data_IF_388116695678
#
_entry.id   IF_388116695678
#
_cell.length_a   1.000
_cell.length_b   1.000
_cell.length_c   1.000
_cell.angle_alpha   90.00
_cell.angle_beta   90.00
_cell.angle_gamma   90.00
#
_symmetry.space_group_name_H-M   'P 1'
#
loop_
_entity.id
_entity.type
_entity.pdbx_description
1 polymer ?
#
# COMPACT_ATOMS: atom_id res chain seq x y z
N UNK A 1 -20.48 11.64 -15.58
CA UNK A 1 -19.85 11.28 -14.44
C UNK A 1 -18.60 12.19 -13.83
N UNK A 2 -18.57 12.57 -12.59
CA UNK A 2 -17.26 13.22 -12.31
C UNK A 2 -16.13 12.30 -11.83
N UNK A 3 -15.44 13.12 -12.06
CA UNK A 3 -13.74 12.18 -12.20
C UNK A 3 -12.57 13.42 -11.50
N UNK A 4 -11.34 13.14 -10.89
CA UNK A 4 -10.67 13.48 -10.71
C UNK A 4 -9.46 13.51 -11.58
N UNK A 5 -8.99 14.35 -11.86
CA UNK A 5 -8.34 14.50 -13.22
C UNK A 5 -7.23 15.41 -13.09
N UNK A 6 -6.25 14.51 -13.32
CA UNK A 6 -4.76 15.28 -13.29
C UNK A 6 -4.58 15.68 -14.75
N UNK A 7 -4.43 16.79 -15.33
CA UNK A 7 -4.26 17.99 -16.40
C UNK A 7 -2.49 18.33 -16.79
N UNK A 8 -1.83 18.18 -15.51
CA UNK A 8 -0.43 18.90 -15.25
C UNK A 8 0.50 17.63 -14.31
N UNK A 9 2.03 17.82 -14.89
CA UNK A 9 3.16 17.11 -13.77
C UNK A 9 3.80 18.77 -13.42
N UNK A 10 3.42 19.30 -12.07
CA UNK A 10 3.82 20.06 -11.33
C UNK A 10 2.74 20.36 -9.92
N UNK A 11 3.31 21.41 -9.36
CA UNK A 11 2.41 21.73 -7.92
C UNK A 11 3.03 23.41 -7.76
N UNK A 12 1.71 23.63 -6.93
CA UNK A 12 0.84 22.68 -5.81
C UNK A 12 0.07 21.41 -6.48
N UNK A 13 -0.73 20.67 -5.76
CA UNK A 13 -1.46 19.82 -6.60
C UNK A 13 -2.11 20.09 -6.56
N UNK A 14 -3.21 21.11 -5.73
CA UNK A 14 -4.63 21.15 -5.96
C UNK A 14 -4.73 22.09 -7.38
N UNK A 15 -3.49 22.64 -7.96
CA UNK A 15 -3.26 23.45 -9.57
C UNK A 15 -3.23 22.12 -10.57
N UNK A 16 -3.05 20.83 -10.45
CA UNK A 16 -2.50 20.22 -11.19
C UNK A 16 -3.61 19.34 -11.67
N UNK A 17 -4.84 19.31 -10.70
CA UNK A 17 -6.08 18.64 -10.72
C UNK A 17 -6.94 19.12 -10.73
N UNK A 18 -8.07 18.55 -11.21
CA UNK A 18 -9.64 19.37 -11.15
C UNK A 18 -10.72 18.32 -11.11
N UNK A 19 -12.01 18.47 -11.18
CA UNK A 19 -12.75 17.54 -11.35
C UNK A 19 -13.77 17.69 -12.44
N UNK A 20 -13.54 16.78 -13.18
CA UNK A 20 -14.07 16.99 -14.79
C UNK A 20 -15.55 16.42 -14.72
N UNK A 21 -16.24 16.73 -15.50
CA UNK A 21 -17.62 15.93 -16.16
C UNK A 21 -17.07 15.23 -17.11
N UNK A 22 -17.25 13.41 -17.35
CA UNK A 22 -16.30 13.13 -18.19
C UNK A 22 -17.18 11.83 -18.69
N UNK A 23 -17.82 11.41 -19.56
CA UNK A 23 -18.79 9.86 -19.95
C UNK A 23 -18.34 8.68 -18.53
N UNK A 24 -19.58 8.11 -18.50
CA UNK A 24 -19.49 6.97 -17.83
C UNK A 24 -18.87 5.69 -18.85
N UNK A 25 -18.02 4.99 -17.86
CA UNK A 25 -17.66 3.89 -18.72
C UNK A 25 -18.68 2.79 -18.68
N UNK A 26 -18.67 2.20 -19.68
CA UNK A 26 -19.58 1.15 -20.43
C UNK A 26 -18.81 -0.55 -19.89
N UNK A 27 -19.14 -1.55 -20.04
CA UNK A 27 -19.17 -2.87 -20.31
C UNK A 27 -18.65 -2.98 -21.81
N UNK A 28 -17.74 -3.73 -21.85
CA UNK A 28 -17.42 -3.80 -23.21
C UNK A 28 -16.35 -4.83 -23.56
N UNK A 29 -16.52 -5.99 -22.40
CA UNK A 29 -16.12 -7.41 -22.62
C UNK A 29 -16.83 -7.96 -21.38
N UNK A 30 -17.31 -9.32 -21.88
CA UNK A 30 -18.43 -10.10 -21.14
C UNK A 30 -17.58 -10.28 -19.77
N UNK A 31 -16.51 -9.96 -18.93
CA UNK A 31 -16.03 -10.26 -18.25
C UNK A 31 -15.71 -8.48 -17.08
N UNK A 32 -16.31 -7.88 -18.22
CA UNK A 32 -15.97 -6.34 -17.08
C UNK A 32 -17.23 -6.15 -16.03
N UNK A 33 -16.68 -4.93 -15.22
CA UNK A 33 -17.48 -4.99 -13.93
C UNK A 33 -17.36 -3.49 -14.12
N UNK A 34 -18.12 -2.64 -14.13
CA UNK A 34 -18.45 -1.40 -13.28
C UNK A 34 -18.58 -1.67 -11.70
N UNK A 35 -18.10 -0.65 -11.19
CA UNK A 35 -18.04 -0.60 -9.44
C UNK A 35 -18.55 1.08 -9.57
N UNK A 36 -19.59 1.33 -8.75
CA UNK A 36 -19.88 2.61 -8.16
C UNK A 36 -18.89 2.36 -6.84
N UNK A 37 -17.92 3.64 -7.38
CA UNK A 37 -16.67 3.95 -5.98
C UNK A 37 -17.82 4.47 -4.75
N UNK A 38 -16.97 4.09 -3.44
CA UNK A 38 -17.80 4.78 -2.12
C UNK A 38 -16.09 4.89 -1.72
N UNK A 39 -15.20 4.85 -1.77
CA UNK A 39 -13.91 5.14 -1.33
C UNK A 39 -12.99 4.90 -2.04
N UNK A 40 -12.03 6.02 -2.49
CA UNK A 40 -10.80 5.62 -2.99
C UNK A 40 -10.00 6.64 -2.05
N UNK A 41 -8.83 5.44 -1.71
CA UNK A 41 -7.70 5.65 -1.01
C UNK A 41 -6.37 6.39 -1.13
N UNK A 42 -6.03 7.39 -0.23
CA UNK A 42 -4.76 8.76 -0.97
C UNK A 42 -3.61 7.62 -0.76
N UNK A 43 -2.36 7.98 -1.83
CA UNK A 43 -1.63 7.01 -1.54
C UNK A 43 -0.59 7.90 -2.03
N UNK A 44 0.28 8.10 -1.15
CA UNK A 44 1.82 8.94 -1.77
C UNK A 44 2.18 8.49 -2.99
N UNK A 45 2.18 7.67 -3.49
CA UNK A 45 2.34 7.94 -5.78
C UNK A 45 1.44 8.39 -5.95
N UNK A 46 0.17 8.80 -6.13
CA UNK A 46 -0.75 9.51 -6.55
C UNK A 46 0.15 10.77 -6.39
N UNK A 47 0.86 11.14 -5.14
CA UNK A 47 1.66 12.72 -5.55
C UNK A 47 2.79 12.56 -6.20
N UNK A 48 3.54 11.20 -6.93
CA UNK A 48 4.73 10.97 -7.31
C UNK A 48 4.06 11.14 -8.75
N UNK A 49 3.06 10.59 -8.91
CA UNK A 49 2.54 11.01 -9.88
C UNK A 49 2.56 12.31 -10.57
N UNK A 50 2.05 13.22 -9.68
CA UNK A 50 2.08 14.95 -10.39
C UNK A 50 3.39 15.20 -10.38
N UNK A 51 4.51 15.08 -9.34
CA UNK A 51 5.86 14.99 -9.22
C UNK A 51 6.73 14.74 -10.14
N UNK A 52 5.72 13.45 -11.43
CA UNK A 52 6.82 12.92 -12.50
C UNK A 52 8.10 12.32 -11.87
N UNK A 53 7.85 11.36 -10.41
CA UNK A 53 8.87 11.00 -10.18
C UNK A 53 9.37 9.66 -10.97
N UNK A 54 8.16 8.97 -11.39
CA UNK A 54 7.81 7.59 -11.96
C UNK A 54 8.41 7.82 -13.18
N UNK A 55 8.59 9.01 -14.19
CA UNK A 55 8.43 9.36 -15.68
C UNK A 55 9.46 8.99 -16.07
N UNK A 56 10.75 8.19 -15.61
CA UNK A 56 11.60 7.52 -16.40
C UNK A 56 11.35 5.88 -16.09
N UNK A 57 10.78 5.34 -15.22
CA UNK A 57 10.37 3.54 -14.82
C UNK A 57 8.96 3.54 -16.12
N UNK A 58 8.06 4.30 -15.31
CA UNK A 58 6.68 3.93 -16.40
C UNK A 58 6.12 4.91 -17.60
N UNK A 59 6.74 5.64 -17.38
CA UNK A 59 6.21 6.65 -18.64
C UNK A 59 5.56 7.79 -18.27
N UNK A 60 5.17 8.48 -18.69
CA UNK A 60 4.15 9.61 -18.43
C UNK A 60 2.58 8.96 -19.30
N UNK A 61 1.60 8.74 -18.21
CA UNK A 61 -0.01 8.62 -18.62
C UNK A 61 -0.13 10.16 -19.32
N UNK A 62 -1.36 9.57 -20.92
CA UNK A 62 -1.94 10.67 -21.48
C UNK A 62 -2.34 11.43 -20.17
N UNK A 63 -2.34 12.94 -20.31
CA UNK A 63 -3.28 14.09 -19.67
C UNK A 63 -4.22 14.22 -20.80
N UNK A 64 -5.66 14.61 -20.49
CA UNK A 64 -5.58 14.30 -18.87
C UNK A 64 -5.90 13.07 -17.89
N UNK A 65 -5.51 12.59 -17.17
CA UNK A 65 -5.66 11.33 -16.51
C UNK A 65 -6.55 10.93 -15.23
N UNK A 66 -7.36 10.07 -14.79
CA UNK A 66 -8.12 9.69 -13.38
C UNK A 66 -7.17 9.08 -12.55
N UNK A 67 -6.60 9.51 -11.29
CA UNK A 67 -6.02 9.19 -10.45
C UNK A 67 -6.47 8.10 -9.45
N UNK A 68 -6.24 7.66 -8.79
CA UNK A 68 -6.88 6.88 -7.74
C UNK A 68 -6.54 4.93 -7.86
N UNK A 69 -5.69 4.67 -7.10
CA UNK A 69 -5.59 3.19 -7.54
C UNK A 69 -5.79 2.24 -6.19
N UNK A 70 -6.28 2.69 -5.14
CA UNK A 70 -7.06 2.71 -4.00
C UNK A 70 -8.49 2.35 -3.77
N UNK A 71 -9.30 1.41 -4.52
CA UNK A 71 -10.82 1.56 -5.00
C UNK A 71 -11.71 0.39 -3.94
N UNK A 72 -12.77 0.52 -3.22
CA UNK A 72 -14.02 -0.34 -3.08
C UNK A 72 -14.79 0.65 -3.08
N UNK A 73 -16.39 -0.28 -3.40
CA UNK A 73 -17.69 0.49 -3.83
C UNK A 73 -18.42 -0.58 -3.62
N UNK A 74 -20.04 -0.54 -4.32
CA UNK A 74 -20.83 -1.48 -5.12
C UNK A 74 -20.54 -1.97 -6.12
N UNK A 75 -20.88 -3.18 -6.88
CA UNK A 75 -21.23 -3.33 -8.11
C UNK A 75 -22.62 -2.75 -8.43
N UNK A 76 -22.02 -1.99 -9.83
CA UNK A 76 -23.28 -1.16 -10.57
C UNK A 76 -23.91 -2.02 -11.89
N UNK A 77 -22.68 -2.86 -12.35
CA UNK A 77 -23.01 -3.25 -13.37
C UNK A 77 -22.32 -4.41 -13.90
N UNK A 78 -22.48 -6.07 -14.44
CA UNK A 78 -21.60 -6.91 -14.53
C UNK A 78 -21.75 -7.14 -15.84
N UNK A 79 -21.01 -7.86 -16.91
CA UNK A 79 -20.78 -8.39 -18.10
C UNK A 79 -21.20 -9.21 -18.17
N UNK A 80 -21.77 -10.06 -19.22
CA UNK A 80 -22.68 -11.41 -19.49
C UNK A 80 -22.10 -12.71 -19.20
N UNK A 81 -20.49 -12.31 -18.66
CA UNK A 81 -20.29 -14.13 -18.42
C UNK A 81 -19.55 -13.92 -17.07
N UNK A 82 -20.06 -13.07 -16.19
CA UNK A 82 -19.80 -12.57 -14.72
C UNK A 82 -20.65 -13.36 -14.19
N UNK A 83 -19.87 -14.06 -12.73
CA UNK A 83 -21.12 -14.85 -12.08
C UNK A 83 -20.90 -14.55 -10.50
N UNK A 84 -21.40 -14.94 -9.89
CA UNK A 84 -21.05 -14.56 -8.28
C UNK A 84 -21.37 -13.21 -7.95
N UNK A 85 -21.09 -12.21 -8.89
CA UNK A 85 -22.11 -10.83 -8.32
C UNK A 85 -22.69 -10.29 -8.99
N UNK A 86 -23.68 -9.05 -8.36
CA UNK A 86 -25.29 -8.81 -8.87
C UNK A 86 -24.73 -7.08 -8.10
N UNK A 87 -25.65 -6.51 -9.00
CA UNK A 87 -25.86 -4.86 -8.62
C UNK A 87 -26.34 -4.51 -7.10
N UNK A 88 -25.09 -4.00 -6.39
CA UNK A 88 -25.43 -3.28 -4.79
C UNK A 88 -24.49 -4.44 -4.08
N UNK A 89 -23.74 -5.36 -4.81
CA UNK A 89 -22.77 -6.26 -3.49
C UNK A 89 -21.59 -5.34 -3.40
N UNK A 90 -21.25 -5.23 -2.22
CA UNK A 90 -20.18 -4.56 -1.89
C UNK A 90 -18.67 -5.23 -1.92
N UNK A 91 -17.45 -4.31 -2.38
CA UNK A 91 -16.48 -4.77 -3.52
C UNK A 91 -15.63 -4.09 -2.80
N UNK A 92 -14.13 -4.50 -2.54
CA UNK A 92 -12.80 -4.55 -2.55
C UNK A 92 -12.12 -4.66 -3.95
N UNK A 93 -11.60 -4.00 -4.75
CA UNK A 93 -10.84 -4.02 -5.78
C UNK A 93 -9.53 -4.25 -5.64
N UNK A 94 -8.65 -5.82 -6.17
CA UNK A 94 -7.17 -5.88 -6.35
C UNK A 94 -6.87 -4.29 -7.25
N UNK A 95 -5.81 -3.75 -7.06
CA UNK A 95 -5.11 -2.67 -7.89
C UNK A 95 -4.87 -3.01 -9.25
N UNK A 96 -4.65 -4.35 -9.48
CA UNK A 96 -4.24 -4.34 -11.13
C UNK A 96 -5.43 -5.53 -11.48
N UNK A 97 -5.44 -5.32 -13.11
CA UNK A 97 -6.57 -6.40 -13.87
C UNK A 97 -5.40 -6.95 -14.72
N UNK A 98 -5.47 -8.12 -13.78
CA UNK A 98 -4.46 -9.37 -14.38
C UNK A 98 -5.11 -10.33 -15.63
N UNK A 99 -4.79 -10.63 -16.38
CA UNK A 99 -4.88 -11.65 -17.41
C UNK A 99 -5.27 -12.79 -17.14
N UNK A 100 -4.95 -13.85 -16.60
CA UNK A 100 -5.04 -15.12 -15.76
C UNK A 100 -4.75 -16.10 -16.42
N UNK A 101 -3.95 -15.87 -17.77
CA UNK A 101 -3.49 -16.88 -18.30
C UNK A 101 -1.84 -16.69 -18.71
N UNK A 102 -1.12 -15.73 -18.22
CA UNK A 102 0.03 -15.70 -17.93
C UNK A 102 0.95 -16.72 -16.88
N UNK A 103 2.19 -16.91 -17.12
CA UNK A 103 2.85 -17.82 -15.64
C UNK A 103 2.36 -17.70 -14.53
N UNK A 104 2.77 -15.99 -14.04
CA UNK A 104 2.44 -15.55 -13.22
C UNK A 104 1.15 -15.87 -12.48
N UNK A 105 0.10 -15.56 -13.66
CA UNK A 105 -1.33 -15.48 -12.87
C UNK A 105 -1.73 -16.54 -12.46
N UNK A 106 -1.20 -17.82 -13.56
CA UNK A 106 -1.04 -18.92 -13.39
C UNK A 106 -0.72 -19.90 -12.01
N UNK A 107 0.54 -19.29 -10.84
CA UNK A 107 1.01 -19.88 -10.26
C UNK A 107 0.39 -18.91 -9.25
N UNK A 108 -0.35 -18.11 -8.96
CA UNK A 108 -0.84 -16.73 -7.90
C UNK A 108 0.42 -15.63 -7.90
N UNK A 109 0.27 -16.05 -8.63
CA UNK A 109 1.61 -14.50 -8.05
C UNK A 109 1.04 -13.45 -9.32
N UNK A 110 -0.16 -12.57 -9.15
CA UNK A 110 -0.86 -12.39 -10.71
C UNK A 110 -0.26 -10.88 -10.10
N UNK A 111 0.05 -10.13 -9.02
CA UNK A 111 0.59 -8.67 -9.27
C UNK A 111 1.91 -8.59 -10.16
N UNK A 112 2.55 -9.32 -10.75
CA UNK A 112 3.75 -9.43 -11.54
C UNK A 112 2.99 -9.97 -13.07
N UNK A 113 1.79 -10.01 -13.31
CA UNK A 113 1.12 -9.84 -14.48
C UNK A 113 1.95 -8.85 -15.85
N UNK A 114 2.15 -10.41 -16.95
CA UNK A 114 2.69 -10.08 -18.42
C UNK A 114 1.87 -8.79 -19.10
N UNK A 115 0.82 -8.54 -18.28
CA UNK A 115 -0.19 -8.08 -19.34
C UNK A 115 -0.91 -7.23 -18.13
N UNK A 116 -0.78 -6.88 -17.22
CA UNK A 116 -1.14 -6.19 -16.03
C UNK A 116 -1.44 -4.88 -16.09
N UNK A 117 -2.50 -4.20 -15.61
CA UNK A 117 -3.20 -2.86 -16.02
C UNK A 117 -3.40 -2.77 -14.25
N UNK A 118 -2.76 -1.36 -14.38
CA UNK A 118 -2.85 -0.37 -12.84
C UNK A 118 -3.81 0.71 -12.77
N UNK A 119 -4.90 0.47 -13.03
CA UNK A 119 -5.59 1.87 -12.98
C UNK A 119 -5.54 2.74 -11.58
N UNK A 120 -5.39 3.96 -12.58
CA UNK A 120 -5.19 4.85 -11.42
C UNK A 120 -3.62 4.90 -11.27
N UNK A 121 -2.66 4.45 -11.79
CA UNK A 121 -1.59 4.36 -12.02
C UNK A 121 -0.32 4.37 -13.14
N UNK A 122 -1.32 3.49 -13.89
CA UNK A 122 -0.78 2.74 -15.11
C UNK A 122 -1.60 2.30 -16.30
N UNK A 123 -1.92 2.85 -17.30
CA UNK A 123 -2.47 1.68 -18.72
C UNK A 123 -4.29 1.86 -18.52
N UNK A 124 -4.65 2.95 -17.21
CA UNK A 124 -5.77 3.31 -17.40
C UNK A 124 -6.77 4.00 -16.45
N UNK A 125 -7.86 4.94 -16.26
CA UNK A 125 -8.20 5.94 -15.62
C UNK A 125 -8.48 5.19 -14.03
N UNK A 126 -8.26 5.70 -13.00
CA UNK A 126 -8.28 4.80 -12.26
C UNK A 126 -9.89 5.43 -11.12
N UNK A 127 -9.90 5.25 -10.27
CA UNK A 127 -10.98 5.31 -8.95
C UNK A 127 -11.41 6.69 -7.99
N UNK A 128 -10.63 7.46 -8.63
CA UNK A 128 -10.99 8.80 -7.79
C UNK A 128 -12.22 9.52 -8.43
N UNK A 129 -13.07 9.04 -8.65
CA UNK A 129 -14.20 8.90 -10.08
C UNK A 129 -15.80 8.41 -9.09
N UNK A 130 -16.48 8.71 -9.85
CA UNK A 130 -17.89 8.48 -9.43
C UNK A 130 -18.19 6.71 -9.41
N UNK A 131 -17.23 6.07 -10.82
CA UNK A 131 -17.74 5.09 -11.15
C UNK A 131 -16.48 4.55 -11.91
N UNK A 132 -15.73 3.18 -11.62
CA UNK A 132 -14.41 2.42 -12.26
C UNK A 132 -14.76 1.29 -13.24
N UNK A 133 -14.28 0.79 -14.16
CA UNK A 133 -14.68 -0.37 -15.11
C UNK A 133 -13.08 -1.01 -14.44
N UNK A 134 -13.38 -2.11 -14.27
CA UNK A 134 -12.13 -3.18 -13.75
C UNK A 134 -13.01 -4.47 -14.75
N UNK A 135 -11.75 -5.72 -14.25
CA UNK A 135 -12.20 -6.90 -14.61
C UNK A 135 -12.88 -7.30 -12.97
N UNK A 136 -13.83 -8.35 -13.68
CA UNK A 136 -14.12 -9.27 -12.83
C UNK A 136 -13.29 -10.38 -11.37
N UNK A 137 -11.74 -10.41 -12.84
CA UNK A 137 -10.28 -10.90 -11.62
C UNK A 137 -10.00 -10.35 -11.05
N UNK A 138 -10.55 -8.78 -10.78
CA UNK A 138 -9.90 -8.14 -9.73
C UNK A 138 -11.03 -7.54 -8.54
N UNK A 139 -12.13 -8.51 -8.84
CA UNK A 139 -13.30 -7.91 -7.45
C UNK A 139 -13.16 -9.08 -6.46
N UNK A 140 -12.94 -8.28 -5.14
CA UNK A 140 -13.13 -8.94 -3.88
C UNK A 140 -14.53 -8.80 -3.75
N UNK A 141 -15.65 -10.01 -3.62
CA UNK A 141 -16.40 -9.10 -2.29
C UNK A 141 -16.64 -9.25 -1.32
N UNK A 142 -17.00 -8.97 -1.06
CA UNK A 142 -17.21 -8.45 0.75
C UNK A 142 -18.28 -8.76 1.10
N UNK A 143 -18.51 -9.08 2.74
CA UNK A 143 -19.77 -9.87 3.23
C UNK A 143 -20.88 -8.34 3.04
N UNK A 144 -22.09 -9.28 2.84
CA UNK A 144 -23.12 -8.49 2.81
C UNK A 144 -23.54 -7.47 4.11
N UNK A 145 -23.76 -6.38 3.47
CA UNK A 145 -23.38 -4.77 4.65
C UNK A 145 -22.72 -4.81 5.16
N UNK A 146 -21.33 -4.87 4.90
CA UNK A 146 -20.38 -4.11 4.70
C UNK A 146 -19.86 -2.99 4.30
N UNK A 147 -19.78 -1.64 4.84
CA UNK A 147 -19.70 -0.59 4.65
C UNK A 147 -18.11 -0.40 3.95
N UNK A 148 -17.82 -0.42 2.37
CA UNK A 148 -16.14 -0.55 1.77
C UNK A 148 -15.99 0.86 1.57
N UNK A 149 -16.80 1.43 2.07
CA UNK A 149 -15.16 2.95 1.99
C UNK A 149 -14.40 3.32 2.90
N UNK A 150 -14.33 2.97 4.11
CA UNK A 150 -12.69 2.70 4.74
C UNK A 150 -11.99 1.96 4.62
N UNK A 151 -12.45 0.78 3.75
CA UNK A 151 -11.79 -0.27 3.19
C UNK A 151 -10.83 0.20 2.18
N UNK A 152 -11.21 0.77 1.43
CA UNK A 152 -10.71 1.34 0.09
C UNK A 152 -8.60 0.88 0.02
N UNK A 153 -8.12 1.42 1.54
CA UNK A 153 -6.96 1.66 0.92
C UNK A 153 -6.33 0.13 1.77
N UNK A 154 -7.10 -1.00 2.04
CA UNK A 154 -6.58 -2.22 2.05
C UNK A 154 -6.30 -2.76 0.64
N UNK A 155 -6.74 -2.15 -0.36
CA UNK A 155 -6.40 -2.44 -2.14
C UNK A 155 -5.16 -2.59 -1.89
N UNK A 156 -4.56 -1.11 -1.48
CA UNK A 156 -2.78 -1.14 -2.05
C UNK A 156 -2.38 -1.28 -0.74
N UNK A 157 -2.15 0.10 0.34
CA UNK A 157 -1.64 0.17 1.29
C UNK A 157 -1.34 -1.32 2.46
N UNK A 158 -2.86 -2.30 2.46
CA UNK A 158 -2.87 -3.11 3.38
C UNK A 158 -2.00 -3.96 2.40
N UNK A 159 -2.73 -4.29 1.54
CA UNK A 159 -1.98 -5.45 0.70
C UNK A 159 -0.61 -5.68 0.40
N UNK A 160 0.21 -4.20 0.34
CA UNK A 160 1.31 -4.21 0.69
C UNK A 160 2.24 -4.46 1.43
N UNK A 161 1.80 -4.30 2.65
CA UNK A 161 1.96 -4.17 4.07
C UNK A 161 2.04 -6.12 4.04
N UNK A 162 1.13 -6.95 3.86
CA UNK A 162 0.57 -7.84 3.88
C UNK A 162 1.93 -8.72 3.06
N UNK A 163 1.71 -8.32 1.81
CA UNK A 163 2.89 -9.53 0.76
C UNK A 163 4.27 -9.25 1.84
N UNK A 164 4.52 -8.20 1.88
CA UNK A 164 5.87 -7.94 3.01
C UNK A 164 5.89 -8.83 4.05
N UNK A 165 5.13 -8.92 4.79
CA UNK A 165 5.09 -9.68 5.98
C UNK A 165 5.06 -10.79 6.06
N UNK A 166 4.53 -11.55 4.69
CA UNK A 166 4.51 -12.79 4.08
C UNK A 166 5.78 -13.43 3.50
N UNK A 167 5.96 -12.36 2.89
CA UNK A 167 7.96 -12.76 2.50
C UNK A 167 8.75 -13.37 3.63
N UNK A 168 8.28 -12.44 4.59
CA UNK A 168 9.19 -12.23 5.76
C UNK A 168 9.33 -13.84 6.75
N UNK A 169 8.03 -14.20 6.84
CA UNK A 169 7.19 -15.27 7.82
C UNK A 169 8.48 -16.24 8.25
N UNK A 170 9.13 -16.96 6.58
CA UNK A 170 10.01 -17.72 6.76
C UNK A 170 11.73 -17.28 7.94
N UNK A 171 11.52 -16.40 8.18
CA UNK A 171 12.77 -15.73 8.92
C UNK A 171 12.36 -15.49 10.07
N UNK A 172 11.27 -15.32 10.70
CA UNK A 172 11.13 -15.39 12.15
C UNK A 172 10.47 -16.39 12.67
N UNK A 173 11.12 -16.86 14.13
CA UNK A 173 10.75 -17.74 15.11
C UNK A 173 10.36 -16.98 16.60
N UNK A 174 10.35 -17.76 17.32
CA UNK A 174 9.98 -16.98 18.89
C UNK A 174 11.68 -16.45 18.97
N UNK A 175 11.82 -14.90 19.72
CA UNK A 175 12.72 -14.51 19.85
C UNK A 175 12.64 -13.30 19.14
N UNK A 176 12.66 -13.62 17.66
CA UNK A 176 13.07 -12.22 16.34
C UNK A 176 12.66 -11.04 17.06
N UNK A 177 13.30 -10.47 16.54
CA UNK A 177 13.15 -8.64 16.57
C UNK A 177 12.89 -8.11 15.06
N UNK A 178 11.39 -7.65 14.94
CA UNK A 178 11.34 -6.80 13.89
C UNK A 178 10.96 -5.44 14.02
N UNK A 179 11.96 -4.48 13.40
CA UNK A 179 11.60 -3.27 13.11
C UNK A 179 11.07 -2.62 12.04
N UNK A 180 9.45 -1.95 12.23
CA UNK A 180 8.77 -1.19 10.95
C UNK A 180 9.60 0.18 11.08
N UNK A 181 10.24 0.11 10.28
CA UNK A 181 10.82 1.68 9.57
C UNK A 181 9.58 2.77 9.22
N UNK A 182 8.75 3.47 9.71
CA UNK A 182 7.92 4.59 9.50
C UNK A 182 6.42 3.62 9.58
N UNK A 183 6.01 4.34 10.13
CA UNK A 183 4.05 3.98 10.46
C UNK A 183 3.39 5.00 10.14
N UNK A 184 3.71 5.48 8.78
CA UNK A 184 2.50 6.10 7.96
C UNK A 184 1.06 5.13 7.60
N UNK A 185 1.23 5.65 6.09
CA UNK A 185 0.09 5.02 5.38
C UNK A 185 0.16 3.40 5.54
N UNK A 186 1.60 3.15 5.33
CA UNK A 186 1.46 1.49 5.08
C UNK A 186 1.93 0.71 6.37
N UNK A 187 2.70 1.56 6.87
CA UNK A 187 3.61 0.74 8.47
C UNK A 187 2.66 0.45 9.36
N UNK A 188 1.43 1.18 9.55
CA UNK A 188 0.48 1.02 10.40
C UNK A 188 -0.47 0.15 10.19
N UNK A 189 -0.43 -0.77 8.78
CA UNK A 189 -0.54 -2.14 9.01
C UNK A 189 0.51 -3.20 8.97
N UNK A 190 1.72 -3.06 8.69
CA UNK A 190 2.51 -3.63 8.81
C UNK A 190 2.65 -3.56 10.31
N UNK A 191 2.78 -3.15 11.30
CA UNK A 191 2.85 -3.38 12.74
C UNK A 191 1.43 -4.80 13.02
N UNK A 192 0.47 -4.66 12.71
CA UNK A 192 -0.81 -5.43 13.01
C UNK A 192 -0.31 -6.55 12.51
N UNK A 193 0.36 -6.68 11.12
CA UNK A 193 0.18 -7.92 10.18
C UNK A 193 1.59 -8.69 10.97
N UNK A 194 2.58 -7.93 11.21
CA UNK A 194 3.56 -8.83 12.16
C UNK A 194 3.04 -9.35 13.19
N UNK A 195 2.43 -8.63 14.16
CA UNK A 195 1.32 -9.18 15.37
C UNK A 195 1.04 -10.34 14.91
N UNK A 196 -0.46 -10.26 14.30
CA UNK A 196 -0.88 -11.42 13.58
C UNK A 196 -0.46 -12.54 12.92
N UNK A 197 0.35 -12.05 12.24
CA UNK A 197 0.96 -13.12 11.42
C UNK A 197 2.21 -14.37 11.62
N UNK A 198 3.17 -13.77 12.62
CA UNK A 198 4.24 -13.96 12.95
C UNK A 198 4.07 -13.62 14.30
N UNK A 199 5.41 -14.80 14.94
CA UNK A 199 5.87 -14.78 16.48
C UNK A 199 7.18 -13.37 16.69
N UNK A 200 7.09 -12.15 15.77
CA UNK A 200 8.01 -11.10 16.06
C UNK A 200 7.86 -10.59 17.41
N UNK A 201 8.80 -10.31 17.97
CA UNK A 201 8.64 -8.99 18.61
C UNK A 201 8.77 -7.76 17.97
N UNK A 202 7.74 -6.80 17.95
CA UNK A 202 7.96 -5.66 16.90
C UNK A 202 8.62 -4.37 18.02
N UNK A 203 9.44 -3.56 16.64
CA UNK A 203 10.07 -2.36 17.31
C UNK A 203 9.40 -1.31 16.20
N UNK A 204 8.41 -0.53 16.48
CA UNK A 204 8.33 0.62 15.60
C UNK A 204 9.07 2.33 15.62
N UNK A 205 9.26 2.45 14.42
CA UNK A 205 10.43 3.49 14.47
C UNK A 205 9.63 4.52 13.57
N UNK A 206 9.90 5.93 14.32
CA UNK A 206 8.87 7.13 12.84
C UNK A 206 9.45 8.16 13.68
N UNK A 207 9.48 9.20 12.76
CA UNK A 207 9.81 10.79 13.23
C UNK A 207 8.70 11.54 14.39
N UNK A 208 7.54 11.08 14.08
CA UNK A 208 6.41 11.57 15.27
C UNK A 208 6.07 11.01 16.57
N UNK A 209 5.78 11.33 17.31
CA UNK A 209 5.33 10.82 17.93
C UNK A 209 3.78 10.59 17.76
N UNK A 210 2.71 11.26 17.22
CA UNK A 210 1.32 10.54 17.13
C UNK A 210 1.25 9.07 16.62
N UNK A 211 1.94 9.23 15.31
CA UNK A 211 2.37 7.61 14.84
C UNK A 211 3.21 6.76 15.60
N UNK A 212 3.75 7.07 16.51
CA UNK A 212 4.30 5.88 17.54
C UNK A 212 3.25 5.39 18.26
N UNK A 213 2.70 6.95 19.14
CA UNK A 213 1.30 6.22 19.92
C UNK A 213 -0.08 5.21 19.15
N UNK A 214 -0.11 5.67 17.98
CA UNK A 214 -0.75 4.78 16.79
C UNK A 214 -0.18 3.30 16.88
N UNK A 215 1.30 3.58 16.63
CA UNK A 215 2.12 1.99 16.66
C UNK A 215 1.41 1.22 17.92
N UNK A 216 1.44 1.66 18.79
CA UNK A 216 1.26 0.88 20.40
C UNK A 216 -0.18 0.53 20.56
N UNK A 217 -0.99 1.33 20.24
CA UNK A 217 -2.21 0.96 20.22
C UNK A 217 -2.39 -0.15 19.15
N UNK A 218 -1.73 -0.04 18.28
CA UNK A 218 -2.24 -1.52 17.60
C UNK A 218 -0.68 -2.60 17.87
N UNK A 219 -0.44 -2.79 18.66
CA UNK A 219 0.29 -3.80 19.12
C UNK A 219 2.00 -3.82 19.32
N UNK A 220 2.58 -2.54 18.67
CA UNK A 220 3.81 -2.98 18.73
C UNK A 220 4.37 -3.18 20.15
N UNK A 221 5.47 -3.67 20.53
CA UNK A 221 6.13 -3.85 21.62
C UNK A 221 6.76 -2.98 22.27
N UNK A 222 7.58 -2.19 21.32
CA UNK A 222 8.56 -0.72 21.47
C UNK A 222 8.54 -0.42 20.41
N UNK A 223 9.10 1.32 20.83
CA UNK A 223 8.52 2.31 20.17
C UNK A 223 9.83 3.05 20.24
N UNK A 224 10.14 3.96 18.83
CA UNK A 224 11.42 4.31 18.71
C UNK A 224 10.99 5.73 18.03
N UNK A 225 11.26 6.69 18.55
CA UNK A 225 11.51 8.45 18.36
C UNK A 225 12.56 8.29 17.67
N UNK A 226 12.74 8.78 16.08
CA UNK A 226 13.96 9.12 15.45
C UNK A 226 14.31 9.67 15.64
N UNK A 227 15.73 9.94 16.31
CA UNK A 227 16.46 11.27 16.51
C UNK A 227 17.67 11.90 15.22
N UNK A 228 18.70 12.51 15.45
CA UNK A 228 19.87 12.66 14.59
C UNK A 228 20.18 11.48 14.17
N UNK A 229 20.65 10.29 15.19
CA UNK A 229 20.91 9.06 14.45
C UNK A 229 20.28 8.06 14.14
N UNK A 230 18.74 8.70 13.90
CA UNK A 230 17.67 8.18 12.98
C UNK A 230 17.01 6.92 14.17
N UNK A 231 17.62 6.55 15.27
CA UNK A 231 17.37 5.79 16.47
C UNK A 231 18.12 4.26 16.84
N UNK A 232 19.25 4.24 15.97
CA UNK A 232 20.24 3.29 15.83
C UNK A 232 20.40 3.00 17.52
N UNK A 233 20.93 3.80 17.89
CA UNK A 233 21.81 3.56 19.64
C UNK A 233 20.22 2.84 20.16
N UNK A 234 18.94 3.24 19.83
CA UNK A 234 18.42 2.33 20.99
C UNK A 234 17.45 1.37 20.44
N UNK A 235 17.78 1.23 19.33
CA UNK A 235 17.47 -0.18 18.73
C UNK A 235 18.40 -1.13 19.33
N UNK A 236 19.41 -0.74 19.33
CA UNK A 236 20.85 -2.08 19.65
C UNK A 236 20.54 -1.83 21.21
N UNK A 237 20.04 -0.86 21.62
CA UNK A 237 19.77 -1.28 23.49
C UNK A 237 18.67 -2.13 23.33
N UNK A 238 17.60 -1.68 22.70
CA UNK A 238 16.10 -2.87 23.26
C UNK A 238 16.61 -4.12 22.99
N UNK A 239 17.18 -4.33 21.67
CA UNK A 239 17.98 -5.67 21.09
C UNK A 239 19.76 -5.84 21.82
N UNK A 240 19.66 -5.85 22.66
CA UNK A 240 21.26 -5.99 23.76
C UNK A 240 22.27 -6.33 22.95
N UNK A 241 21.84 -5.11 21.92
CA UNK A 241 23.47 -4.95 21.29
C UNK A 241 23.48 -5.93 19.67
N UNK A 242 22.61 -6.88 19.85
CA UNK A 242 22.45 -7.73 18.50
C UNK A 242 21.67 -7.03 17.10
N UNK A 243 21.24 -6.14 17.25
CA UNK A 243 20.10 -5.57 16.22
C UNK A 243 19.24 -6.40 16.29
N UNK A 244 17.85 -5.90 14.81
CA UNK A 244 16.79 -6.64 14.79
C UNK A 244 17.41 -7.63 13.60
N UNK A 245 16.23 -9.18 13.87
CA UNK A 245 16.59 -9.75 12.61
C UNK A 245 15.67 -9.35 10.98
N UNK A 246 14.73 -8.37 11.62
CA UNK A 246 13.83 -8.34 10.38
C UNK A 246 14.00 -6.68 10.48
N UNK A 247 13.75 -6.33 9.05
CA UNK A 247 13.80 -4.63 9.07
C UNK A 247 12.68 -4.13 7.87
N UNK A 248 11.62 -3.79 8.26
CA UNK A 248 10.91 -3.60 6.95
C UNK A 248 10.75 -2.03 6.60
N UNK A 249 11.24 -1.22 5.97
CA UNK A 249 11.09 -0.08 5.78
C UNK A 249 10.11 0.57 4.38
N UNK A 250 9.10 0.75 4.89
CA UNK A 250 8.04 1.67 4.64
C UNK A 250 8.29 2.86 3.91
N UNK A 251 9.56 3.37 4.13
CA UNK A 251 9.98 4.95 4.06
C UNK A 251 11.09 4.81 2.77
N UNK A 252 11.86 3.94 2.95
CA UNK A 252 13.04 3.64 2.01
C UNK A 252 13.54 5.18 1.16
N UNK A 253 13.45 6.69 1.76
CA UNK A 253 13.78 7.79 1.61
C UNK A 253 14.81 8.23 2.87
N UNK A 254 14.89 9.74 2.41
CA UNK A 254 15.61 10.51 2.67
C UNK A 254 17.11 9.75 4.52
N UNK A 255 17.92 8.67 3.71
CA UNK A 255 18.59 7.98 4.51
C UNK A 255 18.28 7.07 5.25
N UNK A 256 17.07 6.62 4.85
CA UNK A 256 16.39 5.32 5.77
C UNK A 256 16.82 4.03 5.61
N UNK A 257 17.24 3.81 4.12
CA UNK A 257 17.91 2.81 3.64
C UNK A 257 19.72 2.45 4.57
N UNK A 258 20.32 3.55 4.81
CA UNK A 258 21.84 3.47 5.05
C UNK A 258 21.29 3.14 6.93
N UNK A 259 20.55 3.85 7.45
CA UNK A 259 20.02 3.44 9.06
C UNK A 259 19.31 1.87 9.36
N UNK A 260 18.30 1.71 8.15
CA UNK A 260 18.08 0.04 7.90
C UNK A 260 19.20 -0.92 8.25
N UNK A 261 20.31 -0.72 7.22
CA UNK A 261 21.33 -1.46 7.51
C UNK A 261 22.02 -2.08 8.73
N UNK A 262 21.74 -0.36 9.61
CA UNK A 262 22.21 -0.19 10.85
C UNK A 262 21.22 -0.93 11.81
N UNK A 263 20.34 -1.28 11.85
CA UNK A 263 19.53 -1.53 12.49
C UNK A 263 19.80 -3.19 12.40
N UNK A 264 20.19 -3.54 11.47
CA UNK A 264 20.03 -5.28 11.50
C UNK A 264 21.28 -5.55 12.51
N UNK A 265 20.49 -7.00 12.45
CA UNK A 265 21.86 -7.81 13.34
C UNK A 265 23.11 -7.69 12.32
N UNK A 266 23.93 -8.11 13.92
CA UNK A 266 25.63 -7.46 13.48
C UNK A 266 25.81 -9.19 13.09
N UNK A 267 25.39 -10.37 13.36
CA UNK A 267 25.22 -11.57 13.14
C UNK A 267 24.77 -12.28 11.31
N UNK A 268 24.95 -13.22 11.13
CA UNK A 268 24.91 -13.56 10.11
C UNK A 268 23.04 -14.00 10.32
N UNK A 269 22.40 -14.15 8.83
CA UNK A 269 21.19 -13.73 8.39
C UNK A 269 19.97 -12.82 9.18
N UNK A 270 20.81 -11.68 8.86
CA UNK A 270 19.64 -10.49 9.26
C UNK A 270 18.98 -10.25 7.41
N UNK A 271 17.54 -9.17 7.67
CA UNK A 271 16.77 -9.44 6.76
C UNK A 271 16.20 -7.98 6.26
N UNK A 272 16.80 -7.34 5.34
CA UNK A 272 16.36 -5.67 5.29
C UNK A 272 15.14 -6.19 3.99
N UNK A 273 13.73 -5.49 4.38
CA UNK A 273 13.03 -5.40 3.47
C UNK A 273 12.16 -4.22 2.76
N UNK A 274 12.56 -3.99 1.41
CA UNK A 274 12.28 -2.28 1.02
C UNK A 274 11.06 -2.42 0.33
N UNK A 275 10.36 -1.75 0.95
CA UNK A 275 8.93 -1.35 0.30
C UNK A 275 8.59 -0.22 -0.03
N UNK A 276 9.25 1.06 0.71
CA UNK A 276 9.48 1.97 0.08
C UNK A 276 10.28 2.75 -1.04
N UNK A 277 9.95 3.62 -1.70
CA UNK A 277 10.99 3.82 -2.63
C UNK A 277 11.37 5.50 -2.43
N UNK A 278 12.69 6.01 -2.94
CA UNK A 278 13.07 7.06 -3.08
C UNK A 278 14.41 7.19 -2.97
N UNK A 279 15.22 6.11 -2.27
CA UNK A 279 16.67 6.49 -1.49
C UNK A 279 17.56 4.91 -2.50
N UNK A 280 18.51 5.20 -2.04
CA UNK A 280 19.75 3.82 -2.61
C UNK A 280 19.73 2.81 -1.24
N UNK A 281 20.04 1.52 -1.94
CA UNK A 281 20.45 0.64 -0.94
C UNK A 281 21.86 0.36 -1.64
N UNK A 282 22.84 0.29 -0.71
CA UNK A 282 24.34 0.27 -1.45
C UNK A 282 25.26 -0.46 -0.40
N UNK A 283 24.87 -1.78 0.01
CA UNK A 283 25.63 -2.69 1.31
C UNK A 283 26.97 -3.09 0.15
N UNK A 284 28.26 -3.11 1.16
CA UNK A 284 28.96 -3.47 0.61
C UNK A 284 28.89 -4.96 0.23
N UNK A 285 29.53 -5.49 -0.97
CA UNK A 285 29.68 -7.11 -1.39
C UNK A 285 29.98 -8.02 -0.04
N UNK A 286 31.09 -7.57 1.23
CA UNK A 286 31.38 -7.95 1.76
C UNK A 286 31.14 -7.92 3.07
N UNK A 287 29.77 -7.05 3.38
CA UNK A 287 28.83 -6.80 4.62
C UNK A 287 27.77 -7.83 4.09
N UNK A 288 27.30 -8.03 2.89
CA UNK A 288 26.59 -8.76 2.41
C UNK A 288 26.73 -10.35 2.97
N UNK A 289 28.64 -10.88 1.97
CA UNK A 289 28.70 -12.13 2.89
C UNK A 289 29.43 -12.34 4.01
N UNK A 290 29.67 -11.44 4.85
CA UNK A 290 30.14 -11.70 6.19
C UNK A 290 28.93 -11.98 6.71
N UNK A 291 27.92 -11.33 6.56
CA UNK A 291 26.59 -11.30 7.70
C UNK A 291 25.77 -12.11 6.69
N UNK A 292 25.49 -12.99 5.64
CA UNK A 292 24.69 -13.84 5.12
C UNK A 292 23.42 -12.79 4.78
N UNK A 293 23.23 -11.46 4.82
CA UNK A 293 22.43 -10.36 4.15
C UNK A 293 21.22 -10.58 3.44
N UNK A 294 20.19 -10.72 3.90
CA UNK A 294 19.30 -10.75 2.86
C UNK A 294 18.81 -8.99 2.66
N UNK A 295 18.57 -9.00 0.99
CA UNK A 295 17.72 -7.63 0.67
C UNK A 295 16.84 -8.03 0.18
N UNK A 296 15.46 -7.57 -0.17
CA UNK A 296 14.66 -8.33 -0.57
C UNK A 296 13.67 -6.90 -0.75
N UNK A 297 13.36 -6.33 -2.23
CA UNK A 297 12.11 -5.58 -2.94
C UNK A 297 10.69 -6.54 -2.50
N UNK A 298 9.64 -5.25 -2.04
CA UNK A 298 8.37 -6.11 -1.99
C UNK A 298 7.49 -4.89 -2.59
N UNK A 299 6.71 -5.05 -3.32
CA UNK A 299 5.44 -4.43 -3.74
C UNK A 299 4.16 -5.04 -3.94
N UNK A 300 3.14 -4.26 -3.84
CA UNK A 300 1.90 -4.75 -3.91
C UNK A 300 1.30 -6.07 -3.20
N UNK A 301 0.68 -6.71 -3.95
CA UNK A 301 0.11 -8.37 -3.26
C UNK A 301 -0.62 -8.89 -4.53
N UNK A 302 -0.85 -9.82 -4.15
CA UNK A 302 -1.46 -10.56 -5.03
C UNK A 302 -3.05 -10.52 -4.70
N UNK A 303 -3.92 -11.50 -6.09
CA UNK A 303 -5.45 -11.01 -5.17
C UNK A 303 -5.44 -12.07 -3.68
N UNK A 304 -5.11 -13.21 -4.26
CA UNK A 304 -5.27 -14.57 -2.73
C UNK A 304 -4.80 -13.66 -1.81
N UNK A 305 -3.86 -12.76 -1.89
CA UNK A 305 -3.12 -12.03 -0.28
C UNK A 305 -4.38 -11.25 0.06
N UNK A 306 -5.29 -10.12 -0.64
CA UNK A 306 -6.22 -9.31 -0.27
C UNK A 306 -7.48 -9.58 0.12
N UNK A 307 -7.45 -11.29 -0.63
CA UNK A 307 -8.98 -12.21 0.04
C UNK A 307 -8.55 -12.40 1.50
N UNK A 308 -7.40 -13.03 1.71
CA UNK A 308 -6.41 -13.05 3.21
C UNK A 308 -6.64 -11.94 4.07
N UNK A 309 -6.24 -10.98 3.66
CA UNK A 309 -6.02 -9.49 4.22
C UNK A 309 -7.53 -9.19 4.55
N UNK A 310 -8.88 -9.09 3.69
CA UNK A 310 -10.06 -8.80 3.84
C UNK A 310 -11.02 -9.60 5.32
N UNK A 311 -10.14 -10.87 5.10
CA UNK A 311 -10.58 -12.24 6.05
C UNK A 311 -9.91 -11.76 7.50
N UNK A 312 -8.83 -11.38 7.58
CA UNK A 312 -8.24 -10.55 8.66
C UNK A 312 -8.70 -9.56 9.16
N UNK A 313 -9.71 -8.41 8.73
CA UNK A 313 -9.91 -7.46 8.68
C UNK A 313 -11.49 -7.66 9.58
N UNK A 314 -11.96 -8.45 8.86
CA UNK A 314 -13.43 -9.30 9.34
C UNK A 314 -13.57 -10.17 10.47
N UNK A 315 -12.70 -10.45 10.75
CA UNK A 315 -12.20 -10.64 12.33
C UNK A 315 -12.15 -9.88 13.46
N UNK A 316 -11.42 -8.71 12.94
CA UNK A 316 -11.51 -8.03 13.86
C UNK A 316 -9.49 -7.45 14.16
N UNK A 317 -8.61 -8.40 13.49
CA UNK A 317 -7.60 -8.25 14.15
C UNK A 317 -6.95 -7.44 12.95
N UNK A 318 -7.26 -7.13 11.71
CA UNK A 318 -6.51 -5.56 11.43
C UNK A 318 -7.69 -4.99 11.09
N UNK A 319 -7.08 -3.73 11.61
CA UNK A 319 -7.82 -2.28 11.70
C UNK A 319 -6.92 -0.70 10.52
N UNK A 320 -7.99 -0.38 10.16
CA UNK A 320 -7.39 0.86 9.46
C UNK A 320 -8.15 2.30 10.43
N UNK A 321 -7.00 3.25 10.40
CA UNK A 321 -7.36 4.56 10.86
C UNK A 321 -7.34 5.22 9.49
N UNK A 322 -8.94 5.61 9.31
CA UNK A 322 -9.19 6.40 7.97
C UNK A 322 -9.35 7.88 8.53
N UNK A 323 -8.72 9.05 7.56
CA UNK A 323 -9.54 10.17 7.63
C UNK A 323 -10.03 9.92 6.18
N UNK A 324 -11.61 10.60 6.20
CA UNK A 324 -12.58 10.81 4.99
C UNK A 324 -12.04 12.39 4.75
N UNK A 325 -12.01 12.41 3.51
CA UNK A 325 -12.47 13.40 2.65
C UNK A 325 -13.68 13.45 1.23
N UNK A 326 -14.29 14.54 1.09
CA UNK A 326 -15.00 14.37 -0.03
C UNK A 326 -14.17 14.24 -1.21
N UNK A 327 -14.89 13.96 -2.06
CA UNK A 327 -14.00 14.26 -3.40
C UNK A 327 -13.32 15.27 -4.16
N UNK A 328 -14.81 16.36 -3.45
CA UNK A 328 -14.16 17.76 -3.68
C UNK A 328 -13.03 18.37 -2.87
N UNK A 329 -12.76 17.68 -1.97
CA UNK A 329 -11.33 18.46 -1.01
C UNK A 329 -9.73 17.63 -1.69
N UNK A 330 -10.07 16.63 -2.80
CA UNK A 330 -8.67 15.76 -2.97
C UNK A 330 -7.56 17.18 -3.09
N UNK A 331 -7.38 17.84 -3.85
CA UNK A 331 -6.41 18.85 -3.55
C UNK A 331 -5.85 19.21 -2.04
N UNK A 332 -6.91 19.52 -1.02
CA UNK A 332 -6.47 19.53 0.37
C UNK A 332 -6.25 18.04 0.80
N UNK A 333 -6.57 17.15 0.55
CA UNK A 333 -6.01 15.93 0.92
C UNK A 333 -5.09 15.39 0.29
N UNK A 334 -4.63 15.82 -0.51
CA UNK A 334 -3.02 15.62 -1.02
C UNK A 334 -2.17 16.35 -0.45
N UNK A 335 -2.74 17.83 -0.18
CA UNK A 335 -1.32 18.70 0.24
C UNK A 335 -1.69 18.40 2.30
N UNK A 336 -2.65 17.59 2.87
CA UNK A 336 -2.71 17.26 3.94
C UNK A 336 -1.66 16.12 4.17
N UNK A 337 -1.59 15.14 2.98
CA UNK A 337 -0.57 13.82 2.91
C UNK A 337 0.66 13.92 2.76
N UNK A 338 1.23 15.36 1.52
CA UNK A 338 2.32 15.65 1.45
C UNK A 338 3.05 16.12 2.49
N UNK A 339 2.31 17.45 3.45
CA UNK A 339 3.07 18.01 4.79
C UNK A 339 2.77 16.66 5.98
N UNK A 340 2.65 16.11 5.52
CA UNK A 340 2.54 14.78 6.90
C UNK A 340 1.72 14.67 7.82
N UNK A 341 0.47 15.58 7.70
CA UNK A 341 -0.50 15.70 8.79
C UNK A 341 -1.33 14.26 8.99
N UNK A 342 -1.23 14.20 7.76
CA UNK A 342 -2.30 12.40 7.97
C UNK A 342 -1.53 11.48 8.72
N UNK A 343 -2.19 11.15 9.93
CA UNK A 343 -2.52 9.54 10.96
C UNK A 343 -2.79 8.63 10.10
N UNK A 344 -2.44 7.71 9.81
CA UNK A 344 -3.23 6.47 9.16
C UNK A 344 -3.63 6.52 7.40
N UNK A 345 -4.27 6.40 7.03
CA UNK A 345 -5.18 7.30 5.56
C UNK A 345 -5.92 8.16 5.45
N UNK A 346 -5.35 8.51 4.09
CA UNK A 346 -6.75 9.46 3.63
C UNK A 346 -7.81 8.57 2.89
N UNK A 347 -8.82 8.76 2.96
CA UNK A 347 -10.50 8.15 2.06
C UNK A 347 -11.04 9.39 1.41
N UNK A 348 -11.38 9.17 0.02
CA UNK A 348 -11.74 10.45 -0.89
C UNK A 348 -13.10 9.64 -1.14
N UNK A 349 -14.18 10.43 -0.06
CA UNK A 349 -15.59 9.97 -0.54
C UNK A 349 -16.34 10.36 -1.41
N UNK A 350 -16.62 9.09 -2.62
CA UNK A 350 -17.41 9.93 -3.76
C UNK A 350 -18.86 9.89 -3.93
#
# INVERSE_FOLDING_TARGET
MKAVRMHKYELPYAGAISIDEVPEPRITDPFDVIVKIGGAGLCRTDLHLIEAVWREALGDPPLPYTLGHENAGWIEEVGSAVTGLAKGDPVILHPLMTCGLCRPCRIGYDMACQRGVFPGLDGADGGMAEYLKTSARAVIKLAPGTDPVPLAPFADAGITAYHAVKKVQQYIYPGTWAVVVGVGGLGHFGVQLLKVMTTAQVIALDAREDRLELARELGADQTVLAGADGGVAEILRITEGRGADVVMDFVAEHGTPDKALQYLRRARGGTYVVIGYGGVVAPTTLDMIAREMNVIGSIVGSYTELQELMELNRQGKVTIRAQRYPLAETGKAMEDLASGKLVGRGVLVV
#
